data_IF_210218189235
#
_entry.id   IF_210218189235
#
_cell.length_a   1.000
_cell.length_b   1.000
_cell.length_c   1.000
_cell.angle_alpha   90.00
_cell.angle_beta   90.00
_cell.angle_gamma   90.00
#
_symmetry.space_group_name_H-M   'P 1'
#
loop_
_entity.id
_entity.type
_entity.pdbx_description
1 polymer ?
#
# COMPACT_ATOMS: atom_id res chain seq x y z
N UNK A 1 -15.24 14.89 -20.82
CA UNK A 1 -15.21 13.50 -20.12
C UNK A 1 -14.04 13.37 -19.66
N UNK A 2 -13.56 13.44 -18.25
CA UNK A 2 -12.43 13.44 -17.36
C UNK A 2 -12.50 11.80 -17.88
N UNK A 3 -11.50 11.33 -18.23
CA UNK A 3 -11.22 10.20 -18.53
C UNK A 3 -10.71 9.42 -16.94
N UNK A 4 -11.34 8.36 -16.40
CA UNK A 4 -11.17 7.97 -14.97
C UNK A 4 -9.04 7.94 -15.12
N UNK A 5 -9.00 8.05 -13.83
CA UNK A 5 -7.31 7.78 -13.71
C UNK A 5 -7.09 6.32 -13.97
N UNK A 6 -6.20 5.51 -14.38
CA UNK A 6 -5.56 4.29 -14.48
C UNK A 6 -4.97 4.54 -12.79
N UNK A 7 -4.04 4.56 -12.46
CA UNK A 7 -3.70 5.02 -11.44
C UNK A 7 -4.06 5.94 -10.36
N UNK A 8 -4.28 5.16 -8.87
CA UNK A 8 -4.42 6.45 -7.81
C UNK A 8 -3.25 6.05 -6.88
N UNK A 9 -2.12 7.03 -6.44
CA UNK A 9 -1.60 7.04 -5.76
C UNK A 9 -2.36 7.46 -4.42
N UNK A 10 -2.14 6.63 -3.23
CA UNK A 10 -2.20 6.74 -1.77
C UNK A 10 -1.28 6.87 -0.75
N UNK A 11 -1.40 7.71 -0.43
CA UNK A 11 -0.13 8.38 0.85
C UNK A 11 -1.00 8.68 1.92
N UNK A 12 -0.82 7.83 3.13
CA UNK A 12 -1.21 7.92 4.69
C UNK A 12 -0.15 9.29 5.27
N UNK A 13 -0.33 10.00 6.13
CA UNK A 13 0.42 11.00 6.51
C UNK A 13 0.01 10.85 8.16
N UNK A 14 1.16 11.35 8.86
CA UNK A 14 1.09 11.39 10.23
C UNK A 14 2.46 11.91 10.81
N UNK A 15 2.12 13.18 11.08
CA UNK A 15 3.42 14.16 11.15
C UNK A 15 4.33 13.69 10.43
N UNK A 16 4.30 14.23 9.28
CA UNK A 16 5.08 14.10 8.34
C UNK A 16 5.23 15.54 7.47
N UNK A 17 5.81 16.46 8.60
CA UNK A 17 5.95 18.30 8.06
C UNK A 17 7.44 17.79 7.63
N UNK A 18 7.08 18.50 6.52
CA UNK A 18 8.73 18.36 5.36
C UNK A 18 8.73 17.95 4.48
N UNK A 19 8.00 16.45 4.69
CA UNK A 19 7.68 15.61 4.04
C UNK A 19 6.46 15.75 2.61
N UNK A 20 5.63 16.37 2.96
CA UNK A 20 4.29 16.43 2.36
C UNK A 20 4.67 16.85 0.70
N UNK A 21 4.79 17.97 1.05
CA UNK A 21 5.49 18.64 -0.70
C UNK A 21 6.75 17.98 -1.30
N UNK A 22 7.65 17.54 -0.88
CA UNK A 22 8.73 17.16 -1.54
C UNK A 22 8.17 15.52 -2.53
N UNK A 23 7.48 14.64 -1.35
CA UNK A 23 6.73 13.76 -1.80
C UNK A 23 5.89 13.53 -3.40
N UNK A 24 4.65 14.40 -2.98
CA UNK A 24 4.09 15.21 -4.06
C UNK A 24 4.79 15.64 -5.43
N UNK A 25 5.92 16.68 -5.01
CA UNK A 25 6.27 16.94 -6.42
C UNK A 25 7.25 15.56 -7.15
N UNK A 26 7.65 14.52 -6.45
CA UNK A 26 8.68 13.49 -7.08
C UNK A 26 7.64 12.59 -7.79
N UNK A 27 6.33 12.73 -7.18
CA UNK A 27 4.97 11.51 -7.49
C UNK A 27 4.91 12.16 -9.05
N UNK A 28 4.66 13.50 -8.90
CA UNK A 28 4.07 14.44 -10.15
C UNK A 28 5.32 14.23 -11.53
N UNK A 29 6.32 14.03 -10.99
CA UNK A 29 7.64 13.93 -11.79
C UNK A 29 7.48 12.58 -12.26
N UNK A 30 7.78 11.52 -11.30
CA UNK A 30 7.71 10.51 -12.01
C UNK A 30 6.72 9.48 -13.02
N UNK A 31 5.57 10.18 -12.56
CA UNK A 31 4.44 9.79 -13.27
C UNK A 31 3.68 10.57 -14.19
N UNK A 32 4.35 11.77 -14.87
CA UNK A 32 3.82 12.15 -15.95
C UNK A 32 2.99 11.53 -17.21
N UNK A 33 3.51 10.23 -17.43
CA UNK A 33 2.90 9.91 -18.39
C UNK A 33 1.79 8.61 -18.40
N UNK A 34 1.65 8.44 -17.06
CA UNK A 34 0.46 8.08 -16.09
C UNK A 34 -0.80 8.76 -16.19
N UNK A 35 -2.21 8.31 -16.54
CA UNK A 35 -2.98 9.18 -16.04
C UNK A 35 -3.24 8.67 -14.36
N UNK A 36 -3.12 9.97 -13.08
CA UNK A 36 -3.45 9.54 -12.43
C UNK A 36 -3.87 10.46 -11.59
N UNK A 37 -4.19 10.09 -10.04
CA UNK A 37 -5.23 11.04 -9.13
C UNK A 37 -3.76 10.10 -7.58
N UNK A 38 -3.69 11.50 -6.95
CA UNK A 38 -2.96 11.21 -5.45
C UNK A 38 -4.33 11.39 -4.33
N UNK A 39 -4.54 10.52 -3.68
CA UNK A 39 -5.11 10.48 -2.16
C UNK A 39 -4.27 10.37 -1.14
N UNK A 40 -4.34 11.89 -0.38
CA UNK A 40 -3.43 12.28 0.68
C UNK A 40 -4.69 11.98 1.77
N UNK A 41 -4.36 11.13 2.43
CA UNK A 41 -5.05 10.41 3.80
C UNK A 41 -4.09 10.90 5.27
N UNK A 42 -4.24 12.38 5.82
CA UNK A 42 -4.14 12.53 7.34
C UNK A 42 -5.17 11.83 8.38
N UNK A 43 -4.17 11.27 8.65
CA UNK A 43 -4.13 10.55 10.07
C UNK A 43 -4.64 11.06 11.63
N UNK A 44 -5.09 12.41 11.46
CA UNK A 44 -5.03 13.14 12.58
C UNK A 44 -3.57 13.72 13.16
N UNK A 45 -2.86 14.44 12.30
CA UNK A 45 -1.53 15.08 12.59
C UNK A 45 -1.41 16.39 13.55
N UNK A 46 -0.51 16.65 14.17
CA UNK A 46 -0.50 18.10 15.14
C UNK A 46 0.80 19.05 14.79
N UNK A 47 1.07 18.49 13.57
CA UNK A 47 2.30 19.42 13.17
C UNK A 47 1.70 19.93 11.97
N UNK A 48 2.69 20.70 11.16
CA UNK A 48 2.43 20.92 10.08
C UNK A 48 2.30 20.38 8.61
N UNK A 49 1.72 19.28 9.04
CA UNK A 49 1.25 17.95 7.97
C UNK A 49 0.32 18.74 7.07
N UNK A 50 -1.06 19.35 8.09
CA UNK A 50 -2.22 19.23 7.37
C UNK A 50 -1.93 21.01 6.76
N UNK A 51 -1.20 21.91 7.17
CA UNK A 51 -1.14 23.00 6.17
C UNK A 51 -0.22 23.14 5.29
N UNK A 52 0.60 21.52 4.64
CA UNK A 52 1.41 21.50 3.98
C UNK A 52 -0.15 20.42 2.82
N UNK A 53 -0.41 19.54 3.22
CA UNK A 53 -1.87 19.20 2.31
C UNK A 53 -2.71 20.43 2.11
N UNK A 54 -3.02 21.33 2.36
CA UNK A 54 -3.34 22.52 1.97
C UNK A 54 -3.15 23.35 0.91
N UNK A 55 -1.85 23.21 1.15
CA UNK A 55 -1.12 24.09 -0.11
C UNK A 55 -0.86 23.24 -1.06
N UNK A 56 -1.24 21.47 -0.93
CA UNK A 56 -0.74 20.76 -2.12
C UNK A 56 -2.16 20.72 -2.91
N UNK A 57 -3.28 21.03 -1.84
CA UNK A 57 -4.63 20.63 -2.74
C UNK A 57 -4.37 22.31 -3.32
N UNK A 58 -4.16 23.21 -3.34
CA UNK A 58 -3.35 24.54 -4.47
C UNK A 58 -2.80 24.33 -5.37
N UNK A 59 -1.67 23.70 -5.31
CA UNK A 59 -0.60 23.52 -6.32
C UNK A 59 -1.06 22.87 -7.34
N UNK A 60 -2.25 21.56 -7.00
CA UNK A 60 -2.22 20.57 -7.50
C UNK A 60 -3.80 20.00 -7.76
N UNK A 61 -4.35 21.21 -7.71
CA UNK A 61 -5.79 21.24 -7.63
C UNK A 61 -6.45 19.79 -8.39
N UNK A 62 -6.23 19.58 -9.97
CA UNK A 62 -6.93 18.46 -10.55
C UNK A 62 -6.46 17.19 -10.13
N UNK A 63 -5.35 17.15 -9.13
CA UNK A 63 -4.86 15.66 -9.39
C UNK A 63 -4.89 15.21 -7.47
N UNK A 64 -4.37 16.36 -6.48
CA UNK A 64 -4.79 16.00 -5.23
C UNK A 64 -5.44 16.18 -4.43
N UNK A 65 -6.19 14.96 -4.22
CA UNK A 65 -7.48 14.73 -2.82
C UNK A 65 -6.92 14.29 -1.50
N UNK A 66 -7.44 15.34 -0.50
CA UNK A 66 -7.10 15.00 0.83
C UNK A 66 -8.61 14.90 2.00
N UNK A 67 -8.47 13.52 2.74
CA UNK A 67 -9.15 13.38 3.31
C UNK A 67 -8.24 13.05 5.11
N UNK A 68 -8.82 14.00 5.78
CA UNK A 68 -8.35 14.21 7.01
C UNK A 68 -9.59 13.16 8.18
N UNK A 69 -8.67 12.51 8.91
CA UNK A 69 -9.40 11.71 10.20
C UNK A 69 -9.69 12.61 11.22
N UNK A 70 -10.59 13.10 11.94
CA UNK A 70 -10.87 13.58 13.21
C UNK A 70 -10.09 13.04 14.02
N UNK A 71 -9.65 11.85 14.56
CA UNK A 71 -8.60 11.16 15.21
C UNK A 71 -7.87 10.21 14.66
N UNK A 72 -7.14 9.83 15.45
CA UNK A 72 -5.61 8.98 14.60
C UNK A 72 -6.14 7.84 14.88
N UNK A 73 -6.18 7.03 13.78
CA UNK A 73 -6.84 5.72 13.23
C UNK A 73 -5.67 4.51 12.88
N UNK A 74 -4.34 5.07 12.51
CA UNK A 74 -3.49 4.72 12.22
C UNK A 74 -3.74 4.04 10.69
N UNK A 75 -1.85 3.17 10.18
CA UNK A 75 -1.99 3.33 8.45
C UNK A 75 -2.99 2.44 7.94
N UNK A 76 -3.47 1.26 8.37
CA UNK A 76 -4.41 0.80 7.64
C UNK A 76 -5.61 1.36 7.83
N UNK A 77 -6.06 2.27 8.84
CA UNK A 77 -7.44 2.68 8.25
C UNK A 77 -7.56 4.22 7.35
N UNK A 78 -5.92 4.65 7.71
CA UNK A 78 -5.89 5.79 6.50
C UNK A 78 -5.89 4.90 4.97
N UNK A 79 -5.78 3.71 4.88
CA UNK A 79 -5.21 3.19 3.36
C UNK A 79 -7.21 3.26 3.15
N UNK A 80 -7.34 2.04 4.43
CA UNK A 80 -9.07 1.90 3.86
C UNK A 80 -9.65 2.86 3.20
N UNK A 81 -9.72 4.23 4.00
CA UNK A 81 -10.12 5.79 3.77
C UNK A 81 -9.77 5.87 2.45
N UNK A 82 -8.88 5.78 1.99
CA UNK A 82 -8.40 6.47 0.39
C UNK A 82 -8.82 5.38 -0.47
N UNK A 83 -8.47 4.01 -0.25
CA UNK A 83 -9.04 3.10 -1.27
C UNK A 83 -10.94 3.36 -1.39
N UNK A 84 -11.71 4.06 -0.54
CA UNK A 84 -12.82 3.99 -0.80
C UNK A 84 -13.16 5.25 -1.85
N UNK A 85 -12.47 6.23 -1.82
CA UNK A 85 -12.14 7.52 -2.52
C UNK A 85 -11.58 7.17 -4.09
N UNK A 86 -10.27 6.01 -3.85
CA UNK A 86 -9.72 5.77 -4.79
C UNK A 86 -10.76 5.48 -6.29
N UNK A 87 -10.50 6.10 -7.58
CA UNK A 87 -10.98 6.05 -8.82
C UNK A 87 -10.43 5.21 -9.84
N UNK A 88 -8.92 4.86 -9.78
CA UNK A 88 -7.78 4.28 -10.39
C UNK A 88 -8.03 2.94 -10.71
N UNK A 89 -7.88 2.11 -12.04
CA UNK A 89 -7.82 0.55 -11.94
C UNK A 89 -6.66 -0.17 -11.15
N UNK A 90 -5.94 0.59 -10.79
CA UNK A 90 -4.26 0.30 -9.69
C UNK A 90 -4.46 1.34 -8.60
N UNK A 91 -3.88 0.82 -7.15
CA UNK A 91 -3.81 1.84 -5.97
C UNK A 91 -2.27 1.61 -5.93
N UNK A 92 -1.46 2.53 -5.86
CA UNK A 92 -0.13 2.28 -5.43
C UNK A 92 -0.23 3.10 -4.03
N UNK A 93 0.22 2.19 -3.29
CA UNK A 93 0.15 2.41 -2.05
C UNK A 93 2.08 2.89 -1.81
N UNK A 94 2.18 4.60 -1.29
CA UNK A 94 3.41 5.00 -1.02
C UNK A 94 3.55 5.36 0.71
N UNK A 95 4.65 5.58 0.97
CA UNK A 95 4.72 5.74 2.73
C UNK A 95 5.31 7.62 2.74
N UNK A 96 4.63 8.55 3.39
CA UNK A 96 4.64 9.96 3.39
C UNK A 96 5.96 10.06 4.12
N UNK A 97 6.99 9.10 4.16
CA UNK A 97 7.97 9.74 4.27
C UNK A 97 9.68 9.52 3.47
N UNK A 98 8.82 9.51 2.14
CA UNK A 98 9.93 9.69 1.07
C UNK A 98 11.03 8.38 0.49
N UNK A 99 10.55 7.51 1.49
CA UNK A 99 11.80 6.39 1.57
C UNK A 99 11.01 5.37 0.35
N UNK A 100 10.40 5.87 -0.37
CA UNK A 100 9.57 4.51 -1.35
C UNK A 100 9.71 5.80 -2.76
N UNK A 101 10.52 4.75 -3.75
CA UNK A 101 10.78 5.75 -5.11
C UNK A 101 9.60 5.68 -5.84
N UNK A 102 8.81 6.56 -6.25
CA UNK A 102 7.30 6.59 -7.40
C UNK A 102 8.46 6.35 -9.13
N UNK A 103 9.49 6.57 -8.89
CA UNK A 103 10.39 6.44 -10.50
C UNK A 103 10.33 4.57 -10.61
N UNK A 104 10.21 3.82 -10.09
CA UNK A 104 9.57 2.26 -10.01
C UNK A 104 8.23 2.12 -10.12
N UNK A 105 7.30 2.98 -9.36
CA UNK A 105 6.10 2.69 -10.25
C UNK A 105 6.23 2.78 -12.27
N UNK A 106 6.51 3.89 -12.56
CA UNK A 106 6.48 4.06 -13.82
C UNK A 106 7.52 3.33 -14.95
N UNK A 107 8.53 2.40 -14.02
CA UNK A 107 9.41 1.68 -14.60
C UNK A 107 8.58 0.21 -14.52
N UNK A 108 7.71 0.01 -13.74
CA UNK A 108 6.99 -1.52 -13.63
C UNK A 108 5.80 -1.36 -14.22
N UNK A 109 5.35 -0.26 -14.70
CA UNK A 109 3.91 -0.16 -15.48
C UNK A 109 3.39 -1.06 -16.26
N UNK A 110 4.49 -0.72 -17.51
CA UNK A 110 4.13 -1.76 -18.73
C UNK A 110 4.00 -3.28 -18.68
N UNK A 111 4.67 -3.69 -16.99
CA UNK A 111 4.91 -5.14 -16.99
C UNK A 111 3.68 -5.60 -16.90
N UNK A 112 2.74 -4.47 -16.16
CA UNK A 112 0.95 -5.31 -15.53
C UNK A 112 -0.14 -4.46 -16.30
N UNK A 113 0.56 -3.48 -16.86
CA UNK A 113 -0.92 -2.66 -18.18
C UNK A 113 -0.87 -3.21 -19.11
N UNK A 114 0.00 -3.33 -19.98
CA UNK A 114 -0.08 -4.19 -21.12
C UNK A 114 -0.55 -5.06 -21.94
N UNK A 115 -0.68 -5.25 -22.62
CA UNK A 115 -1.60 -6.19 -23.72
C UNK A 115 -1.54 -7.37 -23.10
N UNK A 116 0.05 -7.99 -22.11
CA UNK A 116 0.11 -9.42 -21.90
C UNK A 116 -0.01 -9.48 -20.51
N UNK A 117 -0.54 -8.57 -19.87
CA UNK A 117 -0.28 -8.48 -18.44
C UNK A 117 -1.19 -9.72 -17.61
N UNK A 118 -1.11 -9.98 -16.41
CA UNK A 118 -1.54 -11.82 -15.95
C UNK A 118 -2.94 -10.89 -15.42
N UNK A 119 -4.19 -11.36 -16.06
CA UNK A 119 -5.22 -10.50 -15.76
C UNK A 119 -5.88 -11.18 -14.47
N UNK A 120 -5.08 -12.22 -13.60
CA UNK A 120 -5.27 -12.43 -12.38
C UNK A 120 -3.81 -11.98 -11.33
N UNK A 121 -3.20 -11.16 -11.52
CA UNK A 121 -2.33 -10.12 -10.83
C UNK A 121 -3.13 -9.20 -10.10
N UNK A 122 -3.27 -9.42 -8.70
CA UNK A 122 -3.75 -8.43 -7.79
C UNK A 122 -3.08 -7.45 -7.09
N UNK A 123 -1.49 -8.11 -7.00
CA UNK A 123 -0.36 -7.27 -6.11
C UNK A 123 0.60 -6.89 -6.77
N UNK A 124 1.24 -6.38 -7.00
CA UNK A 124 2.88 -6.26 -6.87
C UNK A 124 3.16 -5.97 -5.57
N UNK A 125 4.03 -6.33 -4.82
CA UNK A 125 4.91 -5.99 -3.51
C UNK A 125 6.58 -5.74 -3.91
N UNK A 126 6.55 -4.67 -4.12
CA UNK A 126 8.27 -4.03 -3.34
C UNK A 126 8.91 -5.27 -2.60
N UNK A 127 10.42 -5.28 -3.34
CA UNK A 127 11.16 -5.78 -2.47
C UNK A 127 12.40 -5.04 -2.50
N UNK A 128 13.17 -4.43 -1.14
CA UNK A 128 14.34 -3.74 -1.27
C UNK A 128 15.38 -4.41 -1.65
N UNK A 129 16.33 -3.75 -2.55
CA UNK A 129 17.14 -3.93 -2.74
C UNK A 129 18.40 -4.27 -1.83
N UNK A 130 19.07 -2.87 -1.12
CA UNK A 130 19.37 -3.08 0.72
C UNK A 130 18.97 -2.83 1.73
N UNK A 131 18.90 -3.46 2.61
CA UNK A 131 18.96 -2.98 4.18
C UNK A 131 20.28 -2.81 4.73
N UNK A 132 20.53 -1.13 4.90
CA UNK A 132 21.47 -1.12 5.70
C UNK A 132 21.33 -0.74 6.95
N UNK A 133 20.44 -2.14 7.31
CA UNK A 133 20.37 -2.09 8.76
C UNK A 133 21.24 -2.87 9.54
N UNK A 134 21.42 -2.48 10.89
CA UNK A 134 22.32 -3.19 11.51
C UNK A 134 22.50 -4.60 11.65
N UNK A 135 23.17 -5.20 11.31
CA UNK A 135 23.55 -6.88 11.39
C UNK A 135 22.17 -7.31 12.19
N UNK A 136 21.78 -6.93 13.86
CA UNK A 136 21.13 -7.66 14.53
C UNK A 136 19.25 -7.34 13.98
N UNK A 137 18.96 -6.35 13.74
CA UNK A 137 17.75 -6.00 12.93
C UNK A 137 17.19 -6.63 11.70
N UNK A 138 18.80 -6.75 11.05
CA UNK A 138 18.65 -8.02 9.72
C UNK A 138 17.95 -9.01 10.17
N UNK A 139 18.65 -9.72 11.08
CA UNK A 139 18.84 -11.48 11.22
C UNK A 139 17.30 -11.34 11.89
N UNK A 140 16.44 -10.06 12.89
CA UNK A 140 15.43 -10.50 13.25
C UNK A 140 13.97 -10.38 12.31
N UNK A 141 14.26 -9.67 11.39
CA UNK A 141 13.56 -8.86 10.53
C UNK A 141 13.36 -10.09 9.17
N UNK A 142 14.73 -10.98 9.04
CA UNK A 142 14.51 -12.47 8.26
C UNK A 142 13.88 -13.32 9.04
N UNK A 143 13.97 -13.31 10.54
CA UNK A 143 13.48 -14.90 11.31
C UNK A 143 11.69 -14.21 10.83
N UNK A 144 11.38 -13.35 11.11
CA UNK A 144 10.02 -12.75 11.28
C UNK A 144 9.54 -13.02 10.06
N UNK A 145 9.73 -12.55 8.98
CA UNK A 145 9.55 -12.52 7.52
C UNK A 145 9.38 -14.42 7.36
N UNK A 146 10.75 -14.94 7.61
CA UNK A 146 10.61 -16.90 7.31
C UNK A 146 9.34 -17.40 8.07
N UNK A 147 9.27 -16.65 9.54
CA UNK A 147 7.78 -17.74 10.27
C UNK A 147 6.65 -16.98 9.75
N UNK A 148 6.57 -15.70 8.87
CA UNK A 148 5.21 -15.11 8.44
C UNK A 148 5.20 -16.32 7.17
N UNK A 149 6.14 -16.47 6.12
CA UNK A 149 6.31 -16.90 4.50
C UNK A 149 5.67 -18.50 5.22
N UNK A 150 6.21 -19.03 6.19
CA UNK A 150 5.83 -20.63 6.51
C UNK A 150 4.57 -20.69 6.64
N UNK A 151 4.38 -19.80 7.56
CA UNK A 151 2.83 -20.01 8.54
C UNK A 151 1.58 -19.41 7.43
N UNK A 152 1.49 -18.32 6.59
CA UNK A 152 0.85 -17.50 5.40
C UNK A 152 0.94 -18.10 4.02
N UNK A 153 1.98 -18.66 3.55
CA UNK A 153 2.41 -19.14 2.35
C UNK A 153 2.51 -18.17 1.32
N UNK A 154 2.39 -16.70 1.73
CA UNK A 154 2.27 -15.60 0.96
C UNK A 154 3.50 -15.39 -0.50
N UNK A 155 4.55 -16.22 -0.33
CA UNK A 155 5.66 -15.79 -1.61
C UNK A 155 6.30 -14.45 -1.65
N UNK A 156 6.00 -13.86 -0.47
CA UNK A 156 6.90 -12.32 -0.43
C UNK A 156 7.95 -12.14 0.58
N UNK A 157 9.01 -12.17 0.10
CA UNK A 157 10.14 -11.79 1.00
C UNK A 157 10.11 -11.27 2.13
N UNK A 158 9.79 -9.50 1.27
CA UNK A 158 9.40 -7.91 2.42
C UNK A 158 8.60 -7.74 2.28
N UNK A 159 7.76 -8.36 3.11
CA UNK A 159 5.70 -7.75 3.52
C UNK A 159 6.27 -6.23 4.25
N UNK A 160 7.19 -5.93 4.69
CA UNK A 160 7.58 -4.94 5.34
C UNK A 160 7.62 -3.47 4.50
N UNK A 161 8.01 -3.47 3.08
CA UNK A 161 8.33 -2.79 2.28
C UNK A 161 7.25 -1.99 2.26
N UNK A 162 6.84 -0.72 2.35
CA UNK A 162 5.74 -0.01 1.77
C UNK A 162 5.54 0.42 0.60
N UNK A 163 6.21 0.40 -0.75
CA UNK A 163 5.89 0.22 -1.29
C UNK A 163 4.95 -0.90 -1.87
N UNK A 164 3.76 -0.82 -2.83
CA UNK A 164 2.91 -1.74 -3.33
C UNK A 164 1.84 -1.38 -4.22
N UNK A 165 1.74 -1.81 -5.39
CA UNK A 165 0.56 -2.17 -6.81
C UNK A 165 -0.31 -2.84 -6.29
N UNK A 166 -1.41 -2.04 -6.25
CA UNK A 166 -2.92 -3.39 -6.10
C UNK A 166 -3.89 -3.02 -6.79
N UNK A 167 -4.47 -4.14 -7.33
CA UNK A 167 -5.49 -3.84 -8.48
C UNK A 167 -6.27 -3.55 -7.61
N UNK A 168 -7.36 -2.02 -7.63
CA UNK A 168 -8.20 -1.43 -7.08
C UNK A 168 -9.13 -3.11 -6.72
N UNK A 169 -10.20 -3.47 -7.19
CA UNK A 169 -10.76 -4.53 -7.16
C UNK A 169 -10.45 -5.47 -6.24
N UNK A 170 -9.44 -5.88 -6.25
CA UNK A 170 -8.70 -6.73 -5.31
C UNK A 170 -8.28 -6.52 -4.05
N UNK A 171 -7.93 -4.69 -3.64
CA UNK A 171 -8.05 -4.73 -2.85
C UNK A 171 -9.06 -4.22 -1.87
N UNK A 172 -10.56 -3.73 -2.56
CA UNK A 172 -11.55 -3.92 -2.16
C UNK A 172 -12.36 -5.17 -1.98
N UNK A 173 -12.01 -6.15 -2.02
CA UNK A 173 -12.19 -7.61 -1.19
C UNK A 173 -11.77 -7.71 0.32
N UNK A 174 -10.49 -7.12 0.09
CA UNK A 174 -10.14 -7.08 1.60
C UNK A 174 -10.74 -7.05 2.91
N UNK A 175 -10.98 -8.09 4.04
CA UNK A 175 -11.38 -7.61 5.61
C UNK A 175 -10.69 -6.31 6.05
N UNK A 176 -11.35 -5.37 6.81
CA UNK A 176 -10.11 -4.48 7.20
C UNK A 176 -9.81 -4.81 8.78
N UNK A 177 -8.92 -4.86 9.19
CA UNK A 177 -8.61 -4.85 10.57
C UNK A 177 -7.24 -3.97 10.88
N UNK A 178 -6.84 -3.44 12.05
CA UNK A 178 -5.81 -3.03 12.46
C UNK A 178 -4.56 -3.79 12.20
N UNK A 179 -3.48 -3.15 11.41
CA UNK A 179 -2.01 -3.87 10.73
C UNK A 179 -2.35 -4.54 9.30
N UNK A 180 -3.55 -4.76 8.90
CA UNK A 180 -3.63 -5.64 7.80
C UNK A 180 -2.89 -5.24 6.70
N UNK A 181 -2.31 -4.40 6.69
CA UNK A 181 -1.24 -3.62 5.44
C UNK A 181 0.26 -4.82 5.65
N UNK A 182 0.63 -5.41 6.97
CA UNK A 182 1.53 -6.07 6.68
C UNK A 182 1.22 -7.47 5.98
N UNK A 183 -0.13 -7.56 5.84
CA UNK A 183 -0.58 -8.99 5.44
C UNK A 183 -1.09 -8.75 3.83
N UNK A 184 -0.96 -7.76 3.30
CA UNK A 184 -1.72 -7.91 2.16
C UNK A 184 -1.54 -9.20 0.92
N UNK A 185 0.01 -9.48 0.95
CA UNK A 185 0.51 -10.91 0.07
C UNK A 185 -0.77 -12.18 0.48
N UNK A 186 -0.42 -12.05 1.40
CA UNK A 186 -1.22 -13.37 1.97
C UNK A 186 -2.99 -12.89 1.76
N UNK A 187 -3.69 -11.47 2.37
CA UNK A 187 -5.47 -11.39 1.28
C UNK A 187 -5.22 -11.61 0.50
N UNK A 188 -4.87 -10.96 -0.49
CA UNK A 188 -4.67 -11.17 -1.43
C UNK A 188 -4.65 -12.17 -2.68
N UNK A 189 -4.02 -13.16 -1.67
CA UNK A 189 -3.63 -14.45 -2.42
C UNK A 189 -4.84 -15.24 -1.83
N UNK A 190 -5.46 -15.13 -0.50
CA UNK A 190 -6.67 -15.31 0.16
C UNK A 190 -7.92 -14.83 -0.89
N UNK A 191 -7.84 -14.28 -1.34
CA UNK A 191 -8.79 -13.24 -2.30
C UNK A 191 -8.73 -14.40 -3.67
N UNK A 192 -7.78 -14.81 -4.10
CA UNK A 192 -7.53 -15.72 -5.41
C UNK A 192 -6.82 -14.91 -6.32
N UNK A 193 -5.91 -13.83 -5.88
CA UNK A 193 -5.26 -13.14 -7.14
C UNK A 193 -3.67 -13.53 -6.73
N UNK A 194 -2.72 -13.27 -7.97
CA UNK A 194 -2.35 -13.19 -7.67
C UNK A 194 -1.16 -12.01 -7.05
N UNK A 195 -0.11 -13.04 -6.75
CA UNK A 195 1.23 -11.80 -6.14
C UNK A 195 2.65 -12.15 -6.71
N UNK A 196 3.23 -10.99 -7.22
CA UNK A 196 3.97 -10.56 -7.86
C UNK A 196 5.56 -9.91 -6.75
N UNK A 197 6.58 -10.12 -6.82
CA UNK A 197 7.51 -9.50 -5.71
C UNK A 197 8.30 -9.23 -6.68
N UNK A 198 8.65 -7.31 -6.61
CA UNK A 198 9.78 -6.64 -7.97
C UNK A 198 10.55 -6.24 -6.95
N UNK A 199 11.87 -6.01 -7.38
CA UNK A 199 12.98 -5.41 -6.53
C UNK A 199 12.37 -3.50 -6.95
N UNK A 200 12.68 -2.92 -5.99
CA UNK A 200 12.80 -1.76 -5.64
C UNK A 200 13.45 -0.92 -5.20
N UNK A 201 13.50 0.51 -5.30
CA UNK A 201 14.89 1.39 -4.39
C UNK A 201 13.85 1.66 -3.42
N UNK A 202 15.20 1.82 -2.61
CA UNK A 202 14.82 1.96 -0.63
C UNK A 202 15.78 2.96 -0.47
N UNK A 203 15.04 4.52 0.00
CA UNK A 203 16.05 5.51 0.39
C UNK A 203 15.69 5.62 1.82
N UNK A 204 17.10 6.44 2.46
CA UNK A 204 16.93 7.15 3.72
C UNK A 204 15.50 8.31 3.83
N UNK A 205 15.20 8.20 4.16
CA UNK A 205 13.61 9.23 4.92
C UNK A 205 14.22 10.54 4.94
N UNK A 206 13.46 11.43 3.90
CA UNK A 206 13.76 12.62 3.59
C UNK A 206 13.95 13.47 5.30
N UNK A 207 12.78 13.32 6.17
CA UNK A 207 12.98 13.93 7.37
C UNK A 207 12.39 13.60 8.40
N UNK A 208 12.21 13.47 9.85
CA UNK A 208 11.94 12.92 11.05
C UNK A 208 12.45 11.93 11.32
N UNK A 209 12.05 10.60 12.69
CA UNK A 209 12.47 10.26 13.36
C UNK A 209 11.16 8.95 13.43
N UNK A 210 11.70 7.81 13.23
CA UNK A 210 11.04 6.23 13.34
C UNK A 210 10.15 6.37 14.39
N UNK A 211 8.59 6.69 14.53
CA UNK A 211 7.75 6.68 15.66
C UNK A 211 7.34 5.18 16.84
N UNK A 212 8.02 4.28 16.34
CA UNK A 212 7.84 3.04 16.56
C UNK A 212 9.06 2.22 17.59
N UNK A 213 8.49 1.79 18.81
CA UNK A 213 9.49 1.12 19.74
C UNK A 213 9.38 -0.59 19.43
N UNK A 214 10.55 -0.99 19.45
CA UNK A 214 10.57 -2.29 19.15
C UNK A 214 9.46 -3.81 19.75
N UNK A 215 9.52 -3.68 21.62
CA UNK A 215 8.81 -4.28 22.42
C UNK A 215 7.60 -4.76 21.50
N UNK A 216 6.63 -3.33 21.52
CA UNK A 216 5.00 -3.19 21.57
C UNK A 216 4.83 -4.01 19.92
N UNK A 217 6.15 -3.54 19.19
CA UNK A 217 5.45 -4.61 17.69
C UNK A 217 5.65 -5.99 17.85
N UNK A 218 6.59 -6.48 18.71
CA UNK A 218 6.30 -8.01 18.44
C UNK A 218 4.55 -8.54 18.97
N UNK A 219 4.76 -8.18 20.62
CA UNK A 219 3.42 -9.23 20.47
C UNK A 219 2.17 -8.93 20.05
N UNK A 220 1.68 -7.76 20.14
CA UNK A 220 0.56 -7.15 18.47
C UNK A 220 0.94 -8.07 17.29
N UNK A 221 2.30 -8.13 16.60
CA UNK A 221 2.49 -9.08 15.55
C UNK A 221 2.50 -10.36 15.25
N UNK A 222 2.34 -11.58 16.55
CA UNK A 222 2.24 -12.71 17.06
C UNK A 222 0.94 -12.96 17.28
N UNK A 223 -0.08 -12.04 17.93
CA UNK A 223 -1.74 -12.35 17.67
C UNK A 223 -2.05 -11.69 16.37
N UNK A 224 -1.47 -10.72 15.76
CA UNK A 224 -2.20 -10.39 14.27
C UNK A 224 -1.99 -11.79 13.64
N UNK A 225 -0.62 -12.33 13.43
CA UNK A 225 -0.42 -13.19 12.62
C UNK A 225 -1.20 -14.78 12.80
N UNK A 226 -1.29 -15.01 14.40
CA UNK A 226 -2.36 -15.99 14.71
C UNK A 226 -3.92 -15.70 14.07
N UNK A 227 -4.41 -14.32 14.24
CA UNK A 227 -5.69 -14.12 13.26
C UNK A 227 -5.51 -14.47 11.99
N UNK A 228 -4.62 -13.71 10.98
CA UNK A 228 -3.90 -14.50 10.14
C UNK A 228 -4.45 -15.77 9.71
N UNK A 229 -3.35 -16.22 10.10
CA UNK A 229 -3.63 -18.29 10.04
C UNK A 229 -4.81 -18.74 9.97
N UNK A 230 -5.74 -18.45 11.18
CA UNK A 230 -7.08 -18.77 11.15
C UNK A 230 -7.72 -17.96 9.66
N UNK A 231 -7.95 -16.93 9.34
CA UNK A 231 -8.66 -16.34 8.51
C UNK A 231 -8.54 -16.80 6.99
N UNK A 232 -7.17 -17.46 7.07
CA UNK A 232 -6.61 -18.13 5.92
C UNK A 232 -6.74 -19.18 5.58
N UNK A 233 -7.38 -20.13 6.63
CA UNK A 233 -7.88 -21.56 6.80
C UNK A 233 -9.49 -21.46 6.74
N UNK A 234 -10.04 -20.17 6.72
CA UNK A 234 -11.85 -20.06 7.13
C UNK A 234 -12.94 -19.93 5.65
N UNK A 235 -11.19 -20.11 4.52
CA UNK A 235 -11.82 -20.14 2.93
C UNK A 235 -12.02 -18.96 2.41
N UNK A 236 -12.71 -18.72 1.16
CA UNK A 236 -13.27 -17.67 0.91
C UNK A 236 -14.95 -18.05 0.60
N UNK A 237 -15.22 -15.85 0.34
CA UNK A 237 -16.28 -16.25 -0.39
C UNK A 237 -16.37 -16.76 -2.08
N UNK A 238 -17.68 -17.88 -2.18
CA UNK A 238 -18.09 -18.06 -3.54
C UNK A 238 -17.72 -17.36 -4.81
N UNK A 239 -17.39 -17.30 -5.66
CA UNK A 239 -17.38 -17.02 -6.94
C UNK A 239 -19.16 -16.87 -7.35
N UNK A 240 -20.07 -16.32 -7.19
CA UNK A 240 -21.37 -16.49 -8.03
C UNK A 240 -21.21 -16.04 -9.09
N UNK A 241 -22.07 -16.54 -10.41
CA UNK A 241 -22.33 -15.82 -11.62
C UNK A 241 -23.69 -15.75 -11.15
N UNK A 242 -24.40 -15.20 -12.35
CA UNK A 242 -25.82 -15.06 -12.30
C UNK A 242 -26.48 -16.18 -13.57
N UNK A 243 -27.62 -16.37 -12.74
CA UNK A 243 -28.37 -17.87 -12.95
C UNK A 243 -28.97 -17.39 -14.67
N UNK A 244 -28.32 -17.45 -15.45
CA UNK A 244 -29.06 -17.20 -16.98
C UNK A 244 -29.73 -18.69 -17.14
N UNK A 245 -30.85 -18.20 -17.24
CA UNK A 245 -32.33 -20.08 -17.13
C UNK A 245 -32.02 -19.84 -19.02
N UNK A 246 -31.46 -21.44 -18.89
CA UNK A 246 -30.93 -21.66 -20.64
C UNK A 246 -32.52 -22.19 -20.92
N UNK A 247 -33.76 -21.94 -20.61
CA UNK A 247 -35.26 -21.69 -20.73
C UNK A 247 -35.92 -20.61 -21.40
N UNK A 248 -35.34 -18.75 -21.11
CA UNK A 248 -35.76 -17.96 -21.31
C UNK A 248 -35.44 -17.93 -23.03
#
# INVERSE_FOLDING_TARGET
MSDAPELTVLIPFHNEAGNVIPVLEEVHDALGEITFEVICVNDASHDATEAELVEATARWPDTVRVFNHVERRGKSAALITGLRAARGEWVQLLDGDGQNDPHDTARLWPSFTGANADPRLGLIAGRRNSRNDGGFKWLQSRLANGIRRFALKDDVTDSGCGFKIMRTEAFRELPYFASMHRFFPALIKRAGWKVREELVNDRPRLAGKSKYGFLGRLGAGMVDLFGMMWLVRRGRPGIAREWDDPRA
#
